data_IF_263132519948
#
_entry.id   IF_263132519948
#
_cell.length_a   1.000
_cell.length_b   1.000
_cell.length_c   1.000
_cell.angle_alpha   90.00
_cell.angle_beta   90.00
_cell.angle_gamma   90.00
#
_symmetry.space_group_name_H-M   'P 1'
#
loop_
_entity.id
_entity.type
_entity.pdbx_description
1 polymer ?
#
# COMPACT_ATOMS: atom_id res chain seq x y z
N UNK A 1 -10.01 -26.63 -2.26
CA UNK A 1 -10.38 -25.23 -1.98
C UNK A 1 -10.18 -24.15 -2.94
N UNK A 2 -11.20 -23.35 -3.49
CA UNK A 2 -11.17 -22.26 -4.48
C UNK A 2 -11.70 -20.98 -3.85
N UNK A 3 -11.28 -19.71 -4.56
CA UNK A 3 -11.32 -18.81 -4.37
C UNK A 3 -12.37 -18.28 -5.63
N UNK A 4 -13.46 -17.77 -5.67
CA UNK A 4 -14.49 -17.42 -6.65
C UNK A 4 -14.94 -15.75 -6.82
N UNK A 5 -15.22 -15.28 -7.75
CA UNK A 5 -15.52 -13.95 -7.66
C UNK A 5 -17.03 -13.98 -7.93
N UNK A 6 -17.63 -13.20 -7.30
CA UNK A 6 -18.88 -13.22 -7.20
C UNK A 6 -19.46 -11.77 -7.72
N UNK A 7 -20.68 -11.48 -8.67
CA UNK A 7 -20.67 -10.28 -9.12
C UNK A 7 -22.51 -9.68 -8.15
N UNK A 8 -22.31 -9.21 -7.57
CA UNK A 8 -23.53 -8.56 -6.52
C UNK A 8 -24.40 -7.50 -7.31
N UNK A 9 -23.84 -6.22 -8.57
CA UNK A 9 -24.62 -5.55 -8.59
C UNK A 9 -23.65 -5.04 -10.06
N UNK A 10 -24.39 -4.43 -11.42
CA UNK A 10 -23.69 -4.39 -12.29
C UNK A 10 -21.77 -3.77 -12.26
N UNK A 11 -21.42 -3.24 -11.09
CA UNK A 11 -20.37 -2.39 -10.46
C UNK A 11 -19.93 -2.98 -9.08
N UNK A 12 -20.64 -4.05 -8.65
CA UNK A 12 -20.49 -3.95 -7.24
C UNK A 12 -19.67 -5.73 -7.54
N UNK A 13 -19.01 -6.50 -7.04
CA UNK A 13 -18.41 -8.02 -6.68
C UNK A 13 -17.88 -7.98 -5.12
N UNK A 14 -18.52 -9.54 -5.26
CA UNK A 14 -17.74 -9.76 -3.69
C UNK A 14 -16.87 -11.43 -4.07
N UNK A 15 -16.26 -11.91 -3.26
CA UNK A 15 -15.50 -13.22 -3.13
C UNK A 15 -16.08 -13.88 -2.49
N UNK A 16 -16.13 -15.11 -2.77
CA UNK A 16 -16.52 -16.37 -2.02
C UNK A 16 -15.32 -17.39 -1.61
N UNK A 17 -15.16 -18.10 -0.48
CA UNK A 17 -14.19 -19.38 -0.54
C UNK A 17 -15.42 -20.31 -0.39
N UNK A 18 -14.64 -21.64 -1.67
CA UNK A 18 -15.93 -22.69 -1.58
C UNK A 18 -14.63 -24.08 -0.82
N UNK A 19 -15.66 -24.78 -0.21
CA UNK A 19 -14.22 -25.91 0.34
C UNK A 19 -14.17 -27.17 -1.02
N UNK A 20 -13.98 -28.38 -0.63
CA UNK A 20 -13.12 -29.28 -1.88
C UNK A 20 -14.84 -29.71 -2.22
N UNK A 21 -15.96 -29.71 -1.61
CA UNK A 21 -17.35 -29.96 -1.82
C UNK A 21 -17.67 -28.68 -2.81
N UNK A 22 -17.69 -27.45 -2.84
CA UNK A 22 -17.95 -26.68 -3.85
C UNK A 22 -18.33 -25.44 -2.95
N UNK A 23 -18.88 -26.00 -1.48
CA UNK A 23 -19.85 -25.20 -0.75
C UNK A 23 -19.15 -23.97 -0.05
N UNK A 24 -19.88 -23.35 -0.10
CA UNK A 24 -19.46 -21.97 0.48
C UNK A 24 -19.13 -22.02 2.15
N UNK A 25 -17.77 -22.10 2.30
CA UNK A 25 -17.49 -21.77 3.98
C UNK A 25 -18.25 -21.44 4.30
N UNK A 26 -19.59 -21.42 5.55
CA UNK A 26 -20.32 -20.06 5.90
C UNK A 26 -19.93 -19.24 6.99
N UNK A 27 -18.62 -19.56 7.93
CA UNK A 27 -17.94 -18.41 8.75
C UNK A 27 -17.29 -17.74 7.73
N UNK A 28 -16.44 -17.75 6.76
CA UNK A 28 -15.61 -17.07 5.85
C UNK A 28 -16.76 -15.80 4.92
N UNK A 29 -17.93 -17.02 4.72
CA UNK A 29 -18.91 -16.08 4.12
C UNK A 29 -19.66 -15.03 4.95
N UNK A 30 -19.89 -15.29 5.81
CA UNK A 30 -20.59 -14.06 7.15
C UNK A 30 -19.28 -12.62 7.04
N UNK A 31 -18.14 -13.42 7.54
CA UNK A 31 -17.09 -12.57 7.47
C UNK A 31 -16.86 -11.30 6.08
N UNK A 32 -17.19 -11.53 5.52
CA UNK A 32 -16.84 -11.41 3.81
C UNK A 32 -17.68 -10.48 3.60
N UNK A 33 -19.30 -10.95 4.08
CA UNK A 33 -19.93 -9.87 3.94
C UNK A 33 -20.42 -8.68 5.03
N UNK A 34 -19.84 -8.70 5.92
CA UNK A 34 -19.56 -7.87 7.26
C UNK A 34 -18.49 -6.96 6.51
N UNK A 35 -17.42 -7.28 5.80
CA UNK A 35 -16.29 -6.55 5.64
C UNK A 35 -17.29 -5.64 3.91
N UNK A 36 -17.68 -6.17 3.41
CA UNK A 36 -18.50 -5.55 2.31
C UNK A 36 -19.53 -4.58 2.78
N UNK A 37 -19.84 -4.27 3.99
CA UNK A 37 -20.94 -3.37 4.28
C UNK A 37 -20.11 -2.67 5.25
N UNK A 38 -19.05 -3.18 5.70
CA UNK A 38 -18.63 -1.78 6.61
C UNK A 38 -17.46 -1.13 5.25
N UNK A 39 -17.77 -1.06 4.13
CA UNK A 39 -17.07 -0.72 2.94
C UNK A 39 -15.63 -0.94 2.69
N UNK A 40 -15.03 -1.96 3.07
CA UNK A 40 -13.69 -2.22 3.10
C UNK A 40 -13.19 -2.20 1.66
N UNK A 41 -12.31 -2.07 0.84
CA UNK A 41 -11.90 -2.16 -0.33
C UNK A 41 -12.25 -3.33 -0.98
N UNK A 42 -12.16 -3.79 -2.31
CA UNK A 42 -12.61 -5.21 -2.80
C UNK A 42 -11.48 -5.79 -2.65
N UNK A 43 -10.13 -4.89 -3.09
CA UNK A 43 -9.01 -5.84 -2.71
C UNK A 43 -8.34 -6.19 -1.52
N UNK A 44 -9.31 -5.58 -0.59
CA UNK A 44 -8.88 -5.97 0.32
C UNK A 44 -9.44 -7.20 1.08
N UNK A 45 -10.62 -7.11 0.52
CA UNK A 45 -11.85 -8.26 0.98
C UNK A 45 -11.06 -9.61 -0.06
N UNK A 46 -10.71 -9.59 -1.33
CA UNK A 46 -10.20 -10.37 -2.12
C UNK A 46 -8.74 -11.01 -1.29
N UNK A 47 -7.67 -9.77 -0.76
CA UNK A 47 -6.96 -10.47 -0.11
C UNK A 47 -7.27 -11.78 1.03
N UNK A 48 -8.16 -10.83 1.03
CA UNK A 48 -8.81 -11.51 3.21
C UNK A 48 -8.95 -13.00 2.70
N UNK A 49 -9.88 -13.03 1.41
CA UNK A 49 -10.74 -14.13 1.36
C UNK A 49 -9.41 -15.17 0.67
N UNK A 50 -8.65 -15.02 0.25
CA UNK A 50 -7.11 -15.31 -0.19
C UNK A 50 -6.34 -16.40 1.31
N UNK A 51 -6.23 -15.27 2.13
CA UNK A 51 -5.98 -15.49 3.13
C UNK A 51 -6.60 -16.95 4.20
N UNK A 52 -7.42 -16.46 4.55
CA UNK A 52 -8.79 -17.37 4.89
C UNK A 52 -8.44 -18.70 4.24
N UNK A 53 -8.71 -18.41 2.53
CA UNK A 53 -8.39 -20.14 2.05
C UNK A 53 -7.64 -20.97 2.68
N UNK A 54 -6.54 -20.13 2.96
CA UNK A 54 -4.72 -20.84 3.03
C UNK A 54 -4.87 -21.80 4.81
N UNK A 55 -5.37 -20.35 5.49
CA UNK A 55 -5.97 -20.91 6.96
C UNK A 55 -6.84 -22.00 7.08
N UNK A 56 -7.83 -22.16 5.89
CA UNK A 56 -9.03 -23.83 5.74
C UNK A 56 -8.11 -24.62 5.50
N UNK A 57 -7.56 -24.67 4.34
CA UNK A 57 -6.23 -25.84 3.81
C UNK A 57 -5.69 -26.21 4.68
N UNK A 58 -4.96 -25.88 5.66
CA UNK A 58 -4.08 -25.94 6.93
C UNK A 58 -5.44 -26.70 8.27
N UNK A 59 -6.50 -25.69 7.89
CA UNK A 59 -7.34 -26.41 9.32
C UNK A 59 -7.47 -27.93 8.92
N UNK A 60 -7.77 -27.98 7.58
CA UNK A 60 -8.04 -29.41 7.09
C UNK A 60 -7.22 -30.73 6.58
N UNK A 61 -5.89 -29.78 6.87
CA UNK A 61 -4.47 -31.17 6.44
C UNK A 61 -4.22 -31.27 8.03
N UNK A 62 -4.49 -31.00 9.20
CA UNK A 62 -4.74 -31.42 10.24
C UNK A 62 -6.29 -31.65 11.09
N UNK A 63 -7.01 -31.75 10.51
CA UNK A 63 -8.33 -31.94 10.82
C UNK A 63 -8.87 -31.50 12.12
N UNK A 64 -8.12 -29.78 12.00
CA UNK A 64 -8.61 -29.06 13.46
C UNK A 64 -9.77 -27.98 13.05
N UNK A 65 -10.37 -27.86 13.99
CA UNK A 65 -11.54 -26.99 14.08
C UNK A 65 -11.51 -25.87 14.10
N UNK A 66 -11.94 -24.99 13.56
CA UNK A 66 -11.60 -23.63 13.62
C UNK A 66 -12.22 -22.81 15.18
N UNK A 67 -13.16 -23.47 15.77
CA UNK A 67 -13.78 -22.88 16.89
C UNK A 67 -12.95 -23.22 18.06
N UNK A 68 -11.64 -24.04 18.10
CA UNK A 68 -11.41 -24.61 19.00
C UNK A 68 -9.33 -24.26 18.83
N UNK A 69 -9.18 -23.48 18.00
CA UNK A 69 -7.81 -23.13 17.84
C UNK A 69 -6.76 -22.35 19.08
N UNK A 70 -5.86 -23.31 19.69
CA UNK A 70 -5.27 -22.68 20.53
C UNK A 70 -3.55 -21.98 20.08
N UNK A 71 -3.13 -21.46 20.91
CA UNK A 71 -1.28 -20.82 20.23
C UNK A 71 -0.77 -21.88 19.23
N UNK A 72 -0.39 -22.87 20.20
CA UNK A 72 -0.09 -24.05 19.47
C UNK A 72 0.06 -24.34 18.15
N UNK A 73 -1.09 -24.29 17.65
CA UNK A 73 -1.80 -24.67 16.12
C UNK A 73 -1.29 -23.48 15.39
N UNK A 74 -1.67 -22.00 16.24
CA UNK A 74 -0.95 -21.30 15.27
C UNK A 74 0.54 -20.97 14.94
N UNK A 75 1.32 -21.22 15.91
CA UNK A 75 2.89 -21.36 15.59
C UNK A 75 2.56 -23.04 14.35
N UNK A 76 2.27 -23.58 14.53
CA UNK A 76 2.09 -24.35 13.54
C UNK A 76 2.03 -24.49 12.17
N UNK A 77 0.57 -23.21 12.33
CA UNK A 77 0.87 -22.66 10.95
C UNK A 77 1.25 -21.90 10.42
N UNK A 78 1.76 -20.48 11.37
CA UNK A 78 3.09 -20.38 11.05
C UNK A 78 4.14 -20.72 10.45
N UNK A 79 4.76 -22.00 10.89
CA UNK A 79 5.55 -23.44 10.63
C UNK A 79 5.08 -23.47 9.03
N UNK A 80 4.02 -24.16 8.55
CA UNK A 80 3.07 -24.53 7.48
C UNK A 80 3.37 -23.29 6.26
N UNK A 81 2.93 -22.22 6.45
CA UNK A 81 3.12 -21.14 5.95
C UNK A 81 4.50 -20.72 5.13
N UNK A 82 5.50 -21.13 6.18
CA UNK A 82 7.21 -20.58 5.66
C UNK A 82 7.37 -22.14 5.04
N UNK A 83 7.17 -23.35 4.96
CA UNK A 83 7.09 -24.89 4.72
C UNK A 83 6.21 -24.94 3.20
N UNK A 84 5.00 -24.47 2.12
CA UNK A 84 4.76 -24.35 1.64
C UNK A 84 5.04 -23.67 0.32
N UNK A 85 6.09 -24.76 -0.43
CA UNK A 85 7.01 -24.43 -1.93
C UNK A 85 6.02 -24.53 -2.70
N UNK A 86 5.79 -23.60 -3.49
CA UNK A 86 5.44 -24.03 -5.24
C UNK A 86 6.29 -25.13 -6.03
N UNK A 87 5.72 -26.11 -5.91
CA UNK A 87 6.52 -27.25 -6.60
C UNK A 87 7.01 -26.96 -8.23
N UNK A 88 6.76 -26.03 -8.56
CA UNK A 88 7.39 -25.19 -10.10
C UNK A 88 8.55 -24.29 -10.08
N UNK A 89 9.20 -24.57 -9.50
CA UNK A 89 10.47 -23.43 -9.06
C UNK A 89 11.82 -23.98 -9.12
N UNK A 90 12.78 -24.03 -10.00
CA UNK A 90 14.40 -24.18 -9.36
C UNK A 90 14.84 -23.72 -8.84
N UNK A 91 15.40 -24.33 -8.05
CA UNK A 91 16.04 -23.58 -6.76
C UNK A 91 17.34 -23.10 -7.30
N UNK A 92 18.10 -22.04 -6.48
CA UNK A 92 19.20 -21.92 -6.40
C UNK A 92 19.34 -21.68 -4.51
N UNK A 93 20.97 -22.27 -3.93
CA UNK A 93 21.33 -23.06 -2.74
C UNK A 93 21.39 -21.69 -1.79
N UNK A 94 21.60 -20.68 -1.99
CA UNK A 94 21.89 -19.61 -1.08
C UNK A 94 20.91 -18.13 -0.54
N UNK A 95 19.78 -18.67 -1.05
CA UNK A 95 18.70 -17.54 -0.28
C UNK A 95 17.73 -17.72 0.81
N UNK A 96 17.72 -17.12 1.46
CA UNK A 96 16.94 -17.48 3.11
C UNK A 96 15.56 -18.24 2.62
N UNK A 97 15.07 -19.73 3.74
CA UNK A 97 14.66 -20.97 3.28
C UNK A 97 13.16 -20.74 3.45
N UNK A 98 12.85 -19.88 3.77
CA UNK A 98 10.93 -19.06 3.76
C UNK A 98 10.47 -19.26 2.81
N UNK A 99 9.09 -19.97 2.46
CA UNK A 99 8.86 -20.24 1.08
C UNK A 99 7.76 -18.61 0.99
N UNK A 100 7.57 -18.09 2.71
CA UNK A 100 6.86 -16.33 2.41
C UNK A 100 7.97 -15.41 3.22
N UNK A 101 8.15 -14.57 2.82
CA UNK A 101 8.73 -13.33 3.36
C UNK A 101 7.82 -12.93 4.93
N UNK A 102 8.40 -12.88 5.61
CA UNK A 102 7.75 -12.61 7.25
C UNK A 102 6.95 -11.30 7.57
N UNK A 103 6.80 -10.36 6.48
CA UNK A 103 5.80 -9.29 5.89
C UNK A 103 4.40 -10.39 5.46
N UNK A 104 4.29 -10.77 4.93
CA UNK A 104 3.47 -11.56 4.14
C UNK A 104 2.51 -12.74 5.53
N UNK A 105 3.56 -13.20 6.40
CA UNK A 105 3.23 -13.65 7.16
C UNK A 105 2.36 -12.76 8.06
N UNK A 106 2.42 -11.30 8.53
CA UNK A 106 2.21 -10.65 9.28
C UNK A 106 0.57 -10.13 8.95
N UNK A 107 0.85 -10.36 7.45
CA UNK A 107 -0.44 -9.50 6.88
C UNK A 107 -1.60 -10.80 7.22
N UNK A 108 -1.06 -12.05 7.27
CA UNK A 108 -1.71 -12.83 6.94
C UNK A 108 -2.43 -13.48 8.11
N UNK A 109 -1.84 -12.99 9.28
CA UNK A 109 -2.19 -13.14 10.88
C UNK A 109 -2.90 -12.08 11.16
N UNK A 110 -2.79 -11.23 10.58
CA UNK A 110 -3.61 -9.65 10.82
C UNK A 110 -4.90 -9.93 10.54
N UNK A 111 -5.01 -10.71 9.04
CA UNK A 111 -6.55 -10.70 8.62
C UNK A 111 -7.11 -12.16 9.55
N UNK A 112 -6.83 -13.16 10.09
CA UNK A 112 -6.97 -13.68 10.97
C UNK A 112 -7.50 -13.08 11.94
N UNK A 113 -6.41 -12.34 12.86
CA UNK A 113 -7.13 -11.34 13.76
C UNK A 113 -7.94 -11.19 13.94
N UNK A 114 -8.42 -9.86 12.40
CA UNK A 114 -9.84 -9.13 12.41
C UNK A 114 -10.90 -10.24 12.11
N UNK A 115 -11.00 -11.59 11.36
CA UNK A 115 -11.69 -12.52 11.27
C UNK A 115 -12.34 -13.52 13.04
N UNK A 116 -11.12 -13.44 13.95
CA UNK A 116 -11.80 -13.96 15.26
C UNK A 116 -12.29 -13.19 16.32
N UNK A 117 -11.91 -11.83 16.23
CA UNK A 117 -12.59 -10.83 16.28
C UNK A 117 -13.80 -10.79 16.37
N UNK A 118 -14.27 -10.17 14.80
CA UNK A 118 -15.52 -10.83 14.22
C UNK A 118 -16.53 -11.49 14.97
N UNK A 119 -15.86 -13.16 14.77
CA UNK A 119 -16.63 -14.08 15.62
C UNK A 119 -16.79 -14.25 17.01
N UNK A 120 -15.50 -13.52 17.73
CA UNK A 120 -16.06 -13.35 18.83
C UNK A 120 -17.01 -12.64 19.29
N UNK A 121 -17.02 -11.27 18.84
CA UNK A 121 -18.20 -10.43 18.78
C UNK A 121 -19.46 -10.83 18.86
N UNK A 122 -19.69 -12.09 17.98
CA UNK A 122 -20.86 -12.72 17.48
C UNK A 122 -21.19 -13.93 18.44
N UNK A 123 -20.36 -14.22 19.83
CA UNK A 123 -20.15 -15.05 20.56
C UNK A 123 -20.22 -16.31 20.31
N UNK A 124 -19.65 -16.65 18.19
CA UNK A 124 -19.28 -17.80 18.04
C UNK A 124 -17.92 -18.52 18.08
N UNK A 125 -17.42 -18.05 18.95
CA UNK A 125 -15.76 -18.59 19.53
C UNK A 125 -15.21 -17.63 20.87
N UNK A 126 -14.63 -18.31 21.19
CA UNK A 126 -13.67 -17.91 22.68
C UNK A 126 -12.27 -17.71 22.29
N UNK A 127 -11.74 -17.79 20.99
CA UNK A 127 -10.84 -17.93 20.27
C UNK A 127 -9.69 -16.32 20.11
N UNK A 128 -9.10 -15.92 21.15
CA UNK A 128 -8.78 -14.67 21.25
C UNK A 128 -6.96 -14.78 20.77
N UNK A 129 -6.53 -14.41 19.52
CA UNK A 129 -5.45 -13.88 19.03
C UNK A 129 -4.96 -12.66 19.14
N UNK A 130 -5.70 -11.77 19.66
CA UNK A 130 -4.98 -10.50 20.40
C UNK A 130 -4.96 -10.04 22.00
N UNK A 131 -3.62 -9.76 22.26
CA UNK A 131 -3.46 -9.47 23.36
C UNK A 131 -3.34 -8.09 23.55
N UNK A 132 -4.37 -7.69 24.49
CA UNK A 132 -4.39 -6.23 25.42
C UNK A 132 -3.45 -6.08 25.91
N UNK A 133 -2.31 -5.39 25.92
CA UNK A 133 -1.11 -4.37 26.59
C UNK A 133 -1.14 -2.70 26.31
N UNK A 134 -0.84 -2.53 27.60
CA UNK A 134 -0.59 -1.52 28.35
C UNK A 134 1.08 -0.83 27.68
N UNK A 135 0.97 -0.06 26.59
CA UNK A 135 2.55 0.55 26.11
C UNK A 135 2.89 1.74 27.68
N UNK A 136 4.07 1.43 28.15
CA UNK A 136 4.54 2.56 28.81
C UNK A 136 4.65 4.16 27.60
N UNK A 137 4.14 5.13 27.92
CA UNK A 137 3.33 6.58 26.86
C UNK A 137 4.65 6.66 26.30
N UNK A 138 4.77 7.45 25.17
CA UNK A 138 5.60 7.80 24.01
C UNK A 138 5.87 8.87 25.04
N UNK A 139 7.31 9.29 24.45
CA UNK A 139 7.98 10.01 25.47
C UNK A 139 7.86 11.78 24.82
N UNK A 140 7.00 11.62 23.89
CA UNK A 140 6.63 13.20 23.48
C UNK A 140 4.54 13.35 23.99
N UNK A 141 4.42 13.53 25.10
CA UNK A 141 3.30 14.21 26.09
C UNK A 141 2.26 15.32 25.37
N UNK A 142 1.25 15.24 25.18
CA UNK A 142 0.83 16.05 24.28
C UNK A 142 0.22 16.91 25.39
N UNK A 143 -0.67 18.19 25.23
CA UNK A 143 -0.84 19.07 26.27
C UNK A 143 -2.21 18.00 27.50
N UNK A 144 -2.90 17.27 26.52
CA UNK A 144 -3.83 16.22 27.16
C UNK A 144 -3.89 14.75 27.71
N UNK A 145 -2.68 14.54 27.48
CA UNK A 145 -1.80 13.26 27.79
C UNK A 145 -2.27 12.52 29.11
N UNK A 146 -2.59 13.11 30.62
CA UNK A 146 -3.19 12.92 31.78
C UNK A 146 -4.79 12.29 31.15
N UNK A 147 -5.27 12.91 30.65
CA UNK A 147 -6.45 12.68 29.85
C UNK A 147 -6.62 11.06 29.22
N UNK A 148 -5.97 10.94 28.68
CA UNK A 148 -5.72 9.40 27.39
C UNK A 148 -5.26 8.57 28.22
N UNK A 149 -4.28 8.46 29.18
CA UNK A 149 -4.19 7.43 30.29
C UNK A 149 -4.85 5.98 30.00
N UNK A 150 -4.45 4.75 29.43
CA UNK A 150 -4.74 3.83 29.17
C UNK A 150 -6.01 3.60 28.30
N UNK A 151 -5.75 4.12 26.97
CA UNK A 151 -6.24 2.85 26.16
C UNK A 151 -5.61 1.70 26.11
N UNK A 152 -5.78 0.40 26.11
CA UNK A 152 -5.05 -0.67 25.61
C UNK A 152 -5.08 -0.77 24.09
N UNK A 153 -3.95 -0.94 23.76
CA UNK A 153 -3.63 -1.19 22.11
C UNK A 153 -3.68 -2.57 22.36
N UNK A 154 -4.64 -3.57 21.76
CA UNK A 154 -4.96 -4.33 21.05
C UNK A 154 -3.54 -5.12 19.97
N UNK A 155 -2.92 -6.01 20.73
CA UNK A 155 -1.67 -6.28 19.86
C UNK A 155 -1.41 -8.08 19.59
N UNK A 156 -1.14 -8.31 18.46
CA UNK A 156 -1.32 -9.75 18.17
C UNK A 156 -0.21 -10.44 18.79
N UNK A 157 -0.87 -11.57 19.48
CA UNK A 157 -0.22 -12.57 20.35
C UNK A 157 1.25 -13.49 19.55
N UNK A 158 0.74 -13.58 17.94
CA UNK A 158 1.91 -13.65 17.45
C UNK A 158 2.48 -12.90 16.56
N UNK A 159 3.66 -12.56 16.11
CA UNK A 159 4.07 -11.43 15.21
C UNK A 159 5.59 -11.94 14.78
N UNK A 160 5.98 -12.31 13.55
CA UNK A 160 7.21 -12.67 13.04
C UNK A 160 8.18 -11.65 12.97
N UNK A 161 9.01 -11.55 13.50
CA UNK A 161 10.23 -10.46 13.85
C UNK A 161 10.38 -9.73 12.29
N UNK A 162 10.36 -8.84 11.68
CA UNK A 162 10.58 -8.21 10.26
C UNK A 162 12.08 -7.16 10.35
N UNK A 163 12.65 -7.29 9.76
CA UNK A 163 13.94 -6.67 9.39
C UNK A 163 13.29 -5.47 9.15
N UNK A 164 12.85 -4.36 9.25
CA UNK A 164 12.63 -3.09 8.23
C UNK A 164 13.42 -2.78 7.36
N UNK A 165 13.30 -3.09 5.99
CA UNK A 165 14.45 -2.42 5.19
C UNK A 165 13.35 -1.06 4.73
N UNK A 166 15.16 -0.43 4.26
CA UNK A 166 14.59 1.30 3.97
C UNK A 166 13.75 1.14 2.49
N UNK A 167 13.28 2.33 2.26
CA UNK A 167 12.01 2.35 1.25
C UNK A 167 13.44 2.27 -0.01
N UNK A 168 13.11 1.66 -1.00
CA UNK A 168 13.79 1.89 -2.12
C UNK A 168 13.55 3.13 -2.72
N UNK A 169 14.47 3.60 -3.01
CA UNK A 169 14.68 5.37 -4.17
C UNK A 169 15.21 4.77 -5.38
N UNK A 170 14.70 5.68 -6.38
CA UNK A 170 15.87 5.54 -7.63
C UNK A 170 16.77 7.42 -7.11
N UNK A 171 18.01 7.10 -8.13
CA UNK A 171 18.28 8.04 -8.18
C UNK A 171 18.18 8.51 -9.64
N UNK A 172 18.47 10.04 -9.76
CA UNK A 172 18.64 10.86 -11.20
C UNK A 172 18.56 10.55 -12.37
N UNK A 173 19.75 9.50 -12.52
CA UNK A 173 20.15 8.78 -13.72
C UNK A 173 19.09 7.75 -13.79
N UNK A 174 18.67 6.89 -13.07
CA UNK A 174 17.33 5.89 -13.18
C UNK A 174 16.41 7.00 -13.61
N UNK A 175 16.14 7.82 -12.94
CA UNK A 175 14.65 8.98 -13.40
C UNK A 175 14.42 9.55 -14.98
N UNK A 176 16.23 9.98 -15.73
CA UNK A 176 16.56 9.82 -16.85
C UNK A 176 16.09 8.38 -17.47
N UNK A 177 16.43 7.41 -17.41
CA UNK A 177 16.26 6.25 -17.92
C UNK A 177 14.58 5.18 -18.21
N UNK A 178 14.32 5.99 -16.94
CA UNK A 178 12.79 5.30 -16.67
C UNK A 178 12.05 6.45 -17.91
N UNK A 179 12.64 7.69 -18.10
CA UNK A 179 11.94 9.26 -18.80
C UNK A 179 11.91 8.20 -20.12
N UNK A 180 13.12 7.83 -20.71
CA UNK A 180 13.61 7.35 -22.20
C UNK A 180 12.98 6.08 -22.18
N UNK A 181 13.01 5.49 -21.43
CA UNK A 181 12.66 3.77 -21.66
C UNK A 181 10.30 4.20 -22.06
N UNK A 182 9.38 4.92 -21.41
CA UNK A 182 8.11 5.26 -21.67
C UNK A 182 8.59 6.22 -23.24
N UNK A 183 7.08 5.05 -23.51
CA UNK A 183 7.06 4.96 -25.24
C UNK A 183 5.51 5.98 -25.56
N UNK A 184 4.98 6.53 -24.49
CA UNK A 184 3.76 7.00 -24.53
C UNK A 184 4.07 8.44 -24.06
N UNK A 185 3.45 9.91 -24.38
CA UNK A 185 3.05 10.81 -23.65
C UNK A 185 2.31 10.64 -22.47
N UNK A 186 1.12 9.75 -22.38
CA UNK A 186 0.68 8.91 -21.07
C UNK A 186 1.51 8.59 -20.04
N UNK A 187 2.49 8.13 -20.67
CA UNK A 187 3.59 7.07 -19.60
C UNK A 187 4.37 8.28 -18.94
N UNK A 188 5.02 8.76 -20.00
CA UNK A 188 5.92 10.02 -19.91
C UNK A 188 5.24 11.36 -18.76
N UNK A 189 3.64 11.20 -18.63
CA UNK A 189 3.10 12.55 -17.84
C UNK A 189 3.14 11.24 -16.68
N UNK A 190 2.79 10.22 -16.35
CA UNK A 190 2.04 9.58 -15.19
C UNK A 190 3.46 9.28 -14.48
N UNK A 191 4.61 9.41 -14.95
CA UNK A 191 6.13 8.79 -14.31
C UNK A 191 6.60 10.52 -13.81
N UNK A 192 6.30 11.49 -14.24
CA UNK A 192 6.97 13.06 -13.65
C UNK A 192 5.85 13.37 -13.09
N UNK A 193 4.69 12.92 -13.18
CA UNK A 193 3.50 13.92 -12.24
C UNK A 193 3.62 13.25 -11.04
N UNK A 194 4.08 11.30 -10.88
CA UNK A 194 4.45 10.89 -9.27
C UNK A 194 5.44 10.95 -8.99
N UNK A 195 6.69 11.68 -9.42
CA UNK A 195 7.84 11.12 -9.29
C UNK A 195 7.37 13.46 -8.43
N UNK A 196 6.85 14.11 -8.86
CA UNK A 196 7.20 15.71 -8.17
C UNK A 196 6.10 15.81 -7.73
N UNK A 197 5.33 15.19 -7.90
CA UNK A 197 3.86 15.81 -6.75
C UNK A 197 3.93 14.18 -5.28
N UNK A 198 4.58 12.93 -5.62
CA UNK A 198 4.31 12.02 -5.23
C UNK A 198 3.00 11.89 -4.47
N UNK A 199 1.96 11.66 -5.12
CA UNK A 199 0.75 11.03 -5.20
C UNK A 199 0.97 9.49 -4.99
N UNK A 200 -0.36 9.33 -4.53
CA UNK A 200 -0.49 7.77 -4.52
C UNK A 200 -1.10 7.16 -5.68
N UNK A 201 -0.45 6.14 -6.17
CA UNK A 201 -1.21 6.00 -7.64
C UNK A 201 -2.81 5.30 -7.86
N UNK A 202 -3.09 5.71 -6.41
CA UNK A 202 -4.72 5.29 -6.87
C UNK A 202 -5.25 6.92 -6.53
N UNK A 203 -4.59 8.13 -5.99
CA UNK A 203 -4.97 9.10 -6.23
C UNK A 203 -4.87 9.62 -7.87
N UNK A 204 -3.45 9.18 -7.98
CA UNK A 204 -3.53 9.79 -9.63
C UNK A 204 -4.50 8.74 -10.62
N UNK A 205 -4.57 7.70 -10.00
CA UNK A 205 -5.77 7.03 -10.93
C UNK A 205 -7.36 7.45 -11.10
N UNK A 206 -7.39 8.44 -10.24
CA UNK A 206 -8.71 9.14 -9.64
C UNK A 206 -8.85 10.46 -10.12
N UNK A 207 -7.36 10.85 -11.24
CA UNK A 207 -7.66 12.40 -11.35
C UNK A 207 -8.65 12.51 -12.33
N UNK A 208 -9.35 13.36 -12.41
CA UNK A 208 -10.32 13.88 -13.51
C UNK A 208 -9.54 15.30 -14.77
N UNK A 209 -9.98 15.41 -15.69
CA UNK A 209 -9.26 16.90 -16.44
C UNK A 209 -9.82 18.07 -15.34
N UNK A 210 -11.36 18.07 -14.99
CA UNK A 210 -11.42 19.31 -13.95
C UNK A 210 -10.77 19.32 -13.00
N UNK A 211 -9.75 18.36 -12.14
CA UNK A 211 -9.27 19.03 -11.37
C UNK A 211 -7.60 19.19 -11.54
N UNK A 212 -7.67 19.22 -12.91
CA UNK A 212 -6.29 20.09 -13.21
C UNK A 212 -6.23 21.49 -13.82
N UNK A 213 -5.93 21.99 -13.04
CA UNK A 213 -5.72 24.24 -13.32
C UNK A 213 -4.59 24.29 -13.97
N UNK A 214 -4.10 24.15 -15.26
CA UNK A 214 -3.54 24.81 -15.88
C UNK A 214 -2.80 25.74 -15.67
N UNK A 215 -3.74 26.99 -15.89
CA UNK A 215 -3.46 28.72 -15.43
C UNK A 215 -2.76 28.85 -14.42
N UNK A 216 -2.90 28.15 -13.17
CA UNK A 216 -2.18 28.08 -11.90
C UNK A 216 -1.12 27.18 -11.10
N UNK A 217 -1.12 26.25 -12.31
CA UNK A 217 -0.07 24.81 -12.00
C UNK A 217 -0.60 24.33 -10.84
N UNK A 218 -1.95 23.92 -10.40
CA UNK A 218 -2.57 23.65 -9.10
C UNK A 218 -3.22 22.22 -9.69
N UNK A 219 -3.01 20.98 -8.91
CA UNK A 219 -3.79 19.66 -9.11
C UNK A 219 -4.65 19.97 -7.75
N UNK A 220 -5.73 19.54 -7.84
CA UNK A 220 -6.87 19.65 -6.82
C UNK A 220 -7.38 17.86 -6.35
N UNK A 221 -6.48 17.06 -5.54
CA UNK A 221 -7.26 15.89 -5.33
C UNK A 221 -8.22 16.10 -4.63
N UNK A 222 -9.44 15.63 -5.34
CA UNK A 222 -10.46 15.07 -4.62
C UNK A 222 -11.09 13.79 -3.88
N UNK A 223 -11.49 13.74 -3.34
CA UNK A 223 -11.87 12.41 -2.38
C UNK A 223 -13.30 11.98 -3.25
N UNK A 224 -13.14 10.63 -4.22
CA UNK A 224 -14.69 10.66 -4.95
C UNK A 224 -14.92 8.90 -4.49
N UNK A 225 -16.21 8.60 -4.15
CA UNK A 225 -16.19 7.14 -4.16
C UNK A 225 -16.74 6.44 -5.09
N UNK A 226 -17.17 6.87 -6.21
CA UNK A 226 -17.74 6.33 -7.12
C UNK A 226 -17.04 6.13 -8.26
N UNK A 227 -16.01 5.74 -8.09
CA UNK A 227 -14.76 5.60 -9.23
C UNK A 227 -15.20 4.51 -10.61
N UNK A 228 -15.52 4.71 -10.97
CA UNK A 228 -15.47 3.40 -12.74
C UNK A 228 -14.13 2.12 -12.66
N UNK A 229 -13.11 2.86 -12.33
CA UNK A 229 -12.24 2.02 -12.40
C UNK A 229 -11.25 1.45 -10.59
N UNK A 230 -12.69 1.43 -10.02
CA UNK A 230 -13.11 0.57 -8.75
C UNK A 230 -11.73 1.04 -7.69
N UNK A 231 -10.50 2.34 -8.22
CA UNK A 231 -9.68 3.18 -7.42
C UNK A 231 -10.06 3.32 -6.33
N UNK A 232 -10.34 3.45 -4.95
CA UNK A 232 -10.12 4.02 -3.47
C UNK A 232 -9.36 4.78 -3.39
N UNK A 233 -9.16 6.07 -2.77
CA UNK A 233 -8.29 6.93 -2.24
C UNK A 233 -8.60 6.52 -0.45
N UNK A 234 -7.30 6.28 -0.17
CA UNK A 234 -7.33 5.74 1.74
C UNK A 234 -7.32 7.14 2.55
N UNK A 235 -7.50 8.53 1.83
CA UNK A 235 -7.47 9.63 2.04
C UNK A 235 -8.58 10.46 1.85
N UNK A 236 -9.38 10.62 2.98
CA UNK A 236 -10.47 11.34 3.25
C UNK A 236 -10.32 12.76 2.68
N UNK A 237 -9.40 13.32 2.83
CA UNK A 237 -9.19 15.10 2.71
C UNK A 237 -8.67 14.99 1.56
N UNK A 238 -9.50 16.26 1.09
CA UNK A 238 -9.07 17.08 -0.50
C UNK A 238 -7.31 17.69 -0.12
N UNK A 239 -6.66 17.73 -1.47
CA UNK A 239 -5.47 18.74 -0.96
C UNK A 239 -5.07 19.44 -2.36
N UNK A 240 -4.60 20.58 -2.32
CA UNK A 240 -4.31 20.91 -3.73
C UNK A 240 -2.50 21.02 -3.41
N UNK A 241 -2.16 20.79 -4.73
CA UNK A 241 -0.65 20.40 -5.26
C UNK A 241 -0.73 21.47 -6.52
N UNK A 242 1.02 21.89 -6.00
CA UNK A 242 1.28 22.91 -6.79
C UNK A 242 2.57 22.35 -7.70
N UNK A 243 2.53 22.25 -8.74
CA UNK A 243 3.05 21.82 -9.89
C UNK A 243 4.14 22.43 -10.94
N UNK A 244 5.07 22.20 -11.15
CA UNK A 244 6.11 23.06 -12.62
C UNK A 244 5.32 23.06 -13.66
N UNK A 245 5.36 24.39 -14.51
CA UNK A 245 5.21 24.69 -15.28
C UNK A 245 5.79 23.42 -16.69
N UNK A 246 6.78 22.29 -15.78
CA UNK A 246 6.58 21.09 -17.04
C UNK A 246 5.94 19.71 -16.97
N UNK A 247 5.47 19.91 -15.50
CA UNK A 247 4.35 19.12 -15.62
C UNK A 247 3.18 19.31 -15.84
N UNK A 248 2.91 20.17 -15.93
CA UNK A 248 1.36 20.94 -17.29
C UNK A 248 1.72 20.94 -18.29
N UNK A 249 3.15 20.96 -19.07
CA UNK A 249 3.18 21.35 -20.70
C UNK A 249 3.06 19.86 -21.00
N UNK A 250 3.73 18.78 -20.08
CA UNK A 250 3.65 16.87 -20.35
C UNK A 250 1.87 16.78 -20.25
N UNK A 251 1.24 17.49 -19.28
CA UNK A 251 -0.02 16.95 -19.28
C UNK A 251 -0.82 17.58 -21.11
N UNK A 252 -0.24 18.76 -21.11
CA UNK A 252 -0.75 19.62 -22.39
C UNK A 252 -0.74 18.67 -23.63
N UNK A 253 0.64 18.27 -23.91
CA UNK A 253 1.04 17.36 -25.23
C UNK A 253 0.40 16.17 -25.02
N UNK A 254 0.03 15.64 -23.82
CA UNK A 254 -0.54 14.24 -23.70
C UNK A 254 -2.03 14.43 -24.16
N UNK A 255 -2.79 15.76 -23.54
CA UNK A 255 -4.38 16.17 -24.38
C UNK A 255 -4.00 16.00 -25.70
N UNK A 256 -2.92 16.64 -26.31
CA UNK A 256 -3.18 17.08 -27.74
C UNK A 256 -3.17 16.12 -28.55
N UNK A 257 -2.46 14.79 -27.73
CA UNK A 257 -2.40 13.63 -28.50
C UNK A 257 -3.29 12.81 -28.80
N UNK A 258 -4.35 12.79 -27.67
CA UNK A 258 -5.78 12.21 -27.56
C UNK A 258 -7.02 12.36 -28.48
N UNK A 259 -7.04 11.31 -29.15
CA UNK A 259 -8.84 11.75 -29.85
C UNK A 259 -9.99 12.65 -28.97
N UNK A 260 -10.42 14.03 -29.47
CA UNK A 260 -10.77 14.74 -28.89
C UNK A 260 -12.04 14.26 -28.41
N UNK A 261 -12.68 13.48 -29.27
CA UNK A 261 -13.91 12.58 -29.81
C UNK A 261 -14.41 11.35 -28.66
N UNK A 262 -12.88 11.20 -27.83
CA UNK A 262 -13.15 10.11 -27.22
C UNK A 262 -12.44 10.45 -26.09
N UNK A 263 -12.68 11.99 -25.48
CA UNK A 263 -11.89 12.32 -24.07
C UNK A 263 -12.96 11.70 -23.28
N UNK A 264 -12.87 10.67 -22.22
CA UNK A 264 -13.74 11.09 -21.43
C UNK A 264 -13.77 12.07 -19.87
N UNK A 265 -13.91 11.63 -19.05
CA UNK A 265 -13.45 12.24 -17.77
C UNK A 265 -12.38 12.34 -17.18
N UNK A 266 -11.84 11.18 -17.03
CA UNK A 266 -10.67 10.67 -16.62
C UNK A 266 -9.16 10.80 -17.42
N UNK A 267 -8.34 11.93 -16.12
CA UNK A 267 -7.03 12.14 -17.09
C UNK A 267 -6.37 10.71 -17.58
N UNK A 268 -6.09 9.54 -16.83
CA UNK A 268 -5.59 8.86 -17.01
C UNK A 268 -6.58 7.44 -18.11
N UNK A 269 -6.11 7.32 -19.37
CA UNK A 269 -6.82 5.85 -20.19
C UNK A 269 -6.35 4.88 -20.14
N UNK A 270 -6.77 3.98 -20.43
CA UNK A 270 -6.27 3.05 -21.75
C UNK A 270 -6.27 3.45 -23.36
N UNK A 271 -5.38 3.61 -23.72
CA UNK A 271 -4.60 4.52 -25.60
C UNK A 271 -5.93 3.29 -26.38
N UNK A 272 -5.96 2.02 -26.03
CA UNK A 272 -6.45 0.79 -27.21
C UNK A 272 -8.13 1.44 -26.32
N UNK A 273 -8.73 1.25 -25.43
CA UNK A 273 -10.08 1.15 -25.46
C UNK A 273 -10.63 2.38 -24.51
N UNK A 274 -9.87 3.65 -24.65
CA UNK A 274 -10.61 4.73 -23.73
C UNK A 274 -11.13 4.78 -22.84
N UNK A 275 -11.03 3.31 -22.30
CA UNK A 275 -11.54 3.11 -20.78
C UNK A 275 -10.59 4.02 -19.35
N UNK A 276 -10.91 3.83 -18.21
CA UNK A 276 -10.20 4.85 -17.06
C UNK A 276 -9.09 3.45 -16.83
N UNK A 277 -7.82 4.00 -16.81
CA UNK A 277 -6.77 3.24 -16.15
C UNK A 277 -6.99 2.72 -14.50
N UNK A 278 -6.49 0.87 -15.10
CA UNK A 278 -6.85 0.08 -13.65
C UNK A 278 -5.42 -0.13 -12.90
N UNK A 279 -5.97 -0.58 -11.75
CA UNK A 279 -4.06 -0.87 -11.23
C UNK A 279 -3.60 -2.06 -11.86
N UNK A 280 -4.41 -3.27 -12.37
CA UNK A 280 -3.65 -4.03 -13.29
C UNK A 280 -2.76 -3.76 -14.57
N UNK A 281 -3.26 -2.73 -15.28
CA UNK A 281 -2.46 -2.28 -16.60
C UNK A 281 -1.48 -1.68 -15.99
N UNK A 282 -1.55 -0.75 -15.22
CA UNK A 282 -0.17 0.05 -14.32
C UNK A 282 0.78 -0.90 -13.72
N UNK A 283 0.40 -1.59 -13.04
CA UNK A 283 1.38 -3.46 -12.41
C UNK A 283 2.33 -3.95 -14.04
N UNK A 284 1.49 -3.80 -14.74
CA UNK A 284 1.72 -4.29 -16.03
C UNK A 284 2.97 -3.22 -16.83
N UNK A 285 2.40 -1.97 -16.79
CA UNK A 285 3.36 -1.26 -17.40
C UNK A 285 4.23 -1.02 -16.33
N UNK A 286 4.74 -0.75 -15.19
CA UNK A 286 5.79 -0.84 -14.16
C UNK A 286 6.69 -2.05 -14.19
N UNK A 287 6.25 -2.95 -14.26
CA UNK A 287 6.86 -4.37 -14.60
C UNK A 287 7.56 -4.33 -15.78
N UNK A 288 7.24 -4.24 -17.35
CA UNK A 288 7.59 -3.72 -18.73
C UNK A 288 8.70 -2.60 -18.91
N UNK A 289 8.07 -1.39 -17.98
CA UNK A 289 9.60 -0.53 -18.07
C UNK A 289 10.71 -1.13 -16.55
N UNK A 290 10.28 -1.50 -16.03
CA UNK A 290 11.18 -2.43 -14.93
C UNK A 290 12.29 -3.17 -15.91
N UNK A 291 12.32 -4.26 -16.61
CA UNK A 291 12.77 -4.96 -17.69
C UNK A 291 13.30 -4.05 -18.81
N UNK A 292 12.70 -2.93 -19.43
CA UNK A 292 12.90 -2.01 -20.66
C UNK A 292 14.43 -1.23 -19.70
N UNK A 293 14.01 -0.97 -18.59
CA UNK A 293 15.52 0.22 -17.93
C UNK A 293 16.59 -1.22 -17.24
N UNK A 294 16.52 -2.34 -17.04
CA UNK A 294 17.15 -3.33 -16.33
C UNK A 294 17.31 -3.19 -14.75
N UNK A 295 16.40 -2.15 -14.39
CA UNK A 295 16.01 -2.16 -13.02
C UNK A 295 14.69 -2.41 -12.24
N UNK A 296 14.75 -2.67 -10.86
CA UNK A 296 12.91 -2.92 -10.56
C UNK A 296 12.59 -1.58 -9.93
N UNK A 297 11.54 -1.15 -10.92
CA UNK A 297 10.27 0.12 -10.34
C UNK A 297 8.99 -0.05 -10.08
N UNK A 298 8.74 0.66 -9.08
CA UNK A 298 7.09 1.02 -9.14
C UNK A 298 6.36 2.06 -8.40
N UNK A 299 5.39 2.67 -8.84
CA UNK A 299 4.77 3.95 -8.39
C UNK A 299 5.20 4.45 -6.95
N UNK A 300 5.80 3.26 -6.04
CA UNK A 300 5.63 3.94 -4.83
C UNK A 300 7.33 4.10 -4.44
N UNK A 301 7.59 3.64 -4.99
CA UNK A 301 9.55 4.01 -4.92
C UNK A 301 9.41 5.39 -5.77
N UNK A 302 8.82 6.03 -6.89
CA UNK A 302 8.93 7.70 -7.38
C UNK A 302 8.10 8.42 -6.41
N UNK A 303 7.37 7.97 -5.59
CA UNK A 303 6.83 8.61 -3.81
C UNK A 303 7.38 8.52 -2.87
N UNK A 304 8.49 7.73 -2.71
CA UNK A 304 10.00 7.65 -1.19
C UNK A 304 10.75 8.28 -1.84
N UNK A 305 11.15 8.59 -3.14
CA UNK A 305 12.18 9.21 -4.05
C UNK A 305 11.60 10.59 -3.62
N UNK A 306 10.40 11.18 -4.05
CA UNK A 306 10.09 12.74 -3.97
C UNK A 306 10.28 12.96 -2.07
N UNK A 307 9.82 12.26 -1.45
CA UNK A 307 9.60 12.53 0.00
C UNK A 307 11.47 12.41 -0.08
N UNK A 308 12.13 11.83 0.07
CA UNK A 308 13.46 11.80 0.19
C UNK A 308 13.85 13.60 -0.66
N UNK A 309 13.65 13.52 -1.71
CA UNK A 309 13.86 15.20 -2.18
C UNK A 309 13.90 16.43 -1.54
N UNK A 310 12.56 16.24 -0.93
CA UNK A 310 11.88 17.61 -0.39
C UNK A 310 12.64 17.36 0.97
N UNK A 311 13.00 16.62 1.47
CA UNK A 311 13.92 16.36 3.00
C UNK A 311 15.40 16.69 2.56
N UNK A 312 15.92 16.27 1.83
CA UNK A 312 17.12 16.94 1.47
C UNK A 312 17.00 18.26 0.91
N UNK A 313 16.66 18.91 0.18
CA UNK A 313 16.22 20.43 0.01
C UNK A 313 15.99 21.24 1.08
N UNK A 314 16.12 20.84 2.24
CA UNK A 314 15.87 21.22 3.69
C UNK A 314 14.67 21.64 3.67
N UNK A 315 13.21 20.82 3.42
CA UNK A 315 11.99 21.46 3.60
C UNK A 315 11.40 20.63 5.34
N UNK A 316 10.90 21.54 5.66
CA UNK A 316 9.97 21.20 7.10
C UNK A 316 9.55 20.40 7.17
N UNK A 317 9.13 19.11 7.88
CA UNK A 317 8.76 17.72 7.76
C UNK A 317 7.25 17.73 7.72
N UNK A 318 6.23 18.91 8.80
CA UNK A 318 5.37 19.21 8.71
C UNK A 318 4.32 19.76 7.10
N UNK A 319 5.65 19.84 6.16
CA UNK A 319 4.92 20.65 4.89
C UNK A 319 5.18 19.51 4.01
N UNK A 320 6.76 18.48 3.85
CA UNK A 320 6.36 17.11 3.51
C UNK A 320 4.79 16.29 3.73
N UNK A 321 4.89 16.59 5.20
CA UNK A 321 3.92 15.08 5.54
C UNK A 321 2.13 16.02 5.00
N UNK A 322 1.87 17.63 4.33
CA UNK A 322 0.71 18.21 3.98
C UNK A 322 0.84 17.59 2.84
N UNK A 323 2.17 18.25 2.15
CA UNK A 323 2.11 17.95 0.47
C UNK A 323 1.47 16.59 0.16
N UNK A 324 2.40 15.19 0.64
CA UNK A 324 2.28 13.82 0.71
C UNK A 324 0.90 13.93 1.44
N UNK A 325 -0.28 14.24 1.45
CA UNK A 325 -1.13 13.74 2.42
C UNK A 325 -1.23 12.87 3.25
N UNK A 326 0.28 12.66 4.46
CA UNK A 326 -0.04 11.39 4.87
C UNK A 326 -0.68 11.73 6.49
N UNK A 327 -1.56 10.90 7.02
CA UNK A 327 -1.96 10.71 8.16
C UNK A 327 -1.43 10.31 9.09
N UNK A 328 -0.05 10.02 9.69
CA UNK A 328 0.78 9.54 10.41
C UNK A 328 2.18 10.18 9.77
N UNK A 329 2.63 10.87 10.73
CA UNK A 329 4.19 11.10 10.98
C UNK A 329 5.15 10.46 11.10
N UNK A 330 4.75 8.77 11.58
CA UNK A 330 5.85 8.48 12.01
C UNK A 330 6.28 7.14 11.20
N UNK A 331 5.57 6.79 9.56
CA UNK A 331 5.94 6.48 8.55
C UNK A 331 6.94 7.33 7.35
N UNK A 332 6.81 8.74 7.84
CA UNK A 332 7.37 9.97 6.90
C UNK A 332 9.10 9.69 8.27
N UNK A 333 9.22 10.39 9.63
CA UNK A 333 9.92 10.04 10.51
C UNK A 333 11.05 8.97 10.32
N UNK A 334 10.80 7.78 10.51
CA UNK A 334 11.26 6.52 10.77
C UNK A 334 11.85 6.04 9.40
N UNK A 335 11.41 6.33 8.35
CA UNK A 335 11.99 6.31 6.58
C UNK A 335 12.69 6.93 6.00
N UNK A 336 12.63 8.50 6.68
CA UNK A 336 13.23 9.78 5.36
C UNK A 336 13.82 10.59 6.50
N UNK A 337 14.82 10.02 7.83
CA UNK A 337 15.03 10.54 8.94
C UNK A 337 16.44 9.44 8.83
N UNK A 338 16.69 8.97 7.91
CA UNK A 338 18.26 8.18 7.56
C UNK A 338 19.18 9.29 6.87
N UNK A 339 19.09 10.23 8.37
CA UNK A 339 20.57 11.20 7.96
C UNK A 339 21.73 10.25 7.31
N UNK A 340 21.85 10.82 5.80
CA UNK A 340 22.58 10.57 5.05
C UNK A 340 24.27 10.46 5.89
N UNK A 341 25.09 8.81 6.03
CA UNK A 341 25.75 9.19 6.99
C UNK A 341 27.13 10.52 6.58
N UNK A 342 26.94 11.03 5.33
CA UNK A 342 27.41 12.21 4.76
C UNK A 342 26.83 13.45 5.66
N UNK A 343 25.30 13.39 5.35
CA UNK A 343 24.90 14.64 6.23
C UNK A 343 25.72 15.14 7.97
N UNK A 344 25.36 13.55 8.23
CA UNK A 344 25.41 13.40 9.60
C UNK A 344 26.83 13.90 9.80
N UNK A 345 27.81 13.59 8.85
CA UNK A 345 29.68 13.75 8.90
C UNK A 345 29.81 15.38 8.84
N UNK A 346 29.10 15.79 8.02
CA UNK A 346 29.35 17.28 7.87
C UNK A 346 28.48 18.29 9.33
N UNK A 347 27.30 17.80 9.65
CA UNK A 347 26.60 18.39 10.07
C UNK A 347 27.72 18.32 11.61
N UNK A 348 28.04 17.00 12.52
CA UNK A 348 28.86 16.89 13.29
C UNK A 348 30.47 17.36 12.75
N UNK A 349 31.11 17.75 11.52
CA UNK A 349 31.76 19.02 11.53
C UNK A 349 31.36 20.61 11.47
N UNK A 350 30.35 20.66 11.75
CA UNK A 350 29.99 22.04 12.08
C UNK A 350 29.69 22.17 13.33
N UNK A 351 29.56 21.04 13.52
CA UNK A 351 29.19 21.11 15.17
C UNK A 351 30.59 21.55 15.84
N UNK A 352 31.61 21.23 15.39
CA UNK A 352 33.18 20.75 16.05
C UNK A 352 33.66 22.35 15.95
N UNK A 353 33.46 22.47 14.63
CA UNK A 353 34.29 23.78 14.10
C UNK A 353 33.37 24.86 14.82
N UNK A 354 32.19 25.04 15.54
CA UNK A 354 31.80 26.16 16.12
C UNK A 354 32.42 25.95 17.87
N UNK A 355 32.13 24.61 17.92
CA UNK A 355 33.13 24.50 19.47
C UNK A 355 34.29 24.84 19.40
N UNK A 356 35.40 24.79 18.56
CA UNK A 356 36.76 25.40 18.36
C UNK A 356 36.50 26.92 18.11
N UNK A 357 35.76 27.33 17.79
CA UNK A 357 36.01 28.58 17.60
C UNK A 357 35.24 29.52 18.75
N UNK A 358 34.87 29.01 19.51
CA UNK A 358 34.32 29.80 21.38
C UNK A 358 35.21 28.96 22.03
#
# INVERSE_FOLDING_TARGET
MKVQKIKLSSYDFSWLVLDNNYLPIKPITEFIRYLNNVDKSPFTVKSYAHHLKLFWEFLDSKQLDWAKINLSNLAAFVGWLRELKDESAVIDITEDLSARKPATINVILGCLSSFYRYHNQLGNTDVTITESKNLPGNRYKALLHHVFKNKPIQRRIISVRQVKELPKTITEEQLVQLNNACSNYRDIFLVALLFETGLRIGQTLALRHEDIICWNNEIHIKYRTNNVNQVRNKSYKSNTLHVSNYVMNLYSEYVNSLDQNRLGDYVFINLNTYEPLCYPAIKKLFVNLSQKCGFYIRPHMLRHTHASSLVRAGWDMALVQKRLGHTSIQTTVNTYTHIDTKQMKDAFKSYISKKENN
#
